data_IF_040360825161
#
_entry.id   IF_040360825161
#
_cell.length_a   1.000
_cell.length_b   1.000
_cell.length_c   1.000
_cell.angle_alpha   90.00
_cell.angle_beta   90.00
_cell.angle_gamma   90.00
#
_symmetry.space_group_name_H-M   'P 1'
#
loop_
_entity.id
_entity.type
_entity.pdbx_description
1 polymer ?
#
# COMPACT_ATOMS: atom_id res chain seq x y z
N UNK A 1 -11.33 -1.47 19.30
CA UNK A 1 -11.79 -0.57 17.65
C UNK A 1 -10.73 -0.31 17.16
N UNK A 2 -10.03 -0.34 16.68
CA UNK A 2 -9.14 -0.24 15.69
C UNK A 2 -9.49 -0.73 14.35
N UNK A 3 -10.52 -1.32 14.34
CA UNK A 3 -10.67 -2.07 12.55
C UNK A 3 -11.40 -0.76 12.01
N UNK A 4 -11.93 -0.16 12.78
CA UNK A 4 -13.01 0.59 11.80
C UNK A 4 -12.51 1.67 10.52
N UNK A 5 -11.36 1.58 10.76
CA UNK A 5 -10.39 2.97 9.68
C UNK A 5 -9.50 2.79 9.47
N UNK A 6 -8.86 1.29 9.19
CA UNK A 6 -7.56 1.03 8.32
C UNK A 6 -7.86 0.59 6.57
N UNK A 7 -8.83 0.89 6.49
CA UNK A 7 -9.42 0.62 5.23
C UNK A 7 -10.32 1.72 4.31
N UNK A 8 -9.90 2.59 5.46
CA UNK A 8 -10.53 4.27 4.91
C UNK A 8 -9.67 4.69 4.06
N UNK A 9 -10.14 5.14 2.65
CA UNK A 9 -9.77 5.84 1.05
C UNK A 9 -10.27 7.24 1.78
N UNK A 10 -8.96 8.08 1.89
CA UNK A 10 -8.96 10.03 1.79
C UNK A 10 -9.94 10.27 0.34
N UNK A 11 -9.91 11.72 -0.09
CA UNK A 11 -10.92 12.13 -0.69
C UNK A 11 -10.07 12.03 -2.42
N UNK A 12 -9.30 11.64 -2.42
CA UNK A 12 -8.00 10.68 -3.53
C UNK A 12 -8.29 9.51 -3.97
N UNK A 13 -9.29 8.71 -2.88
CA UNK A 13 -8.71 7.36 -3.03
C UNK A 13 -7.57 6.99 -2.89
N UNK A 14 -7.28 7.58 -2.15
CA UNK A 14 -5.58 7.02 -1.47
C UNK A 14 -6.02 6.46 -0.29
N UNK A 15 -5.59 5.00 -0.14
CA UNK A 15 -5.19 4.24 1.48
C UNK A 15 -4.56 4.40 2.06
N UNK A 16 -4.77 4.03 3.18
CA UNK A 16 -3.17 4.37 4.29
C UNK A 16 -2.37 3.17 4.26
N UNK A 17 -1.90 2.36 3.46
CA UNK A 17 -0.67 1.90 2.97
C UNK A 17 -0.04 2.60 1.65
N UNK A 18 -1.12 2.93 0.99
CA UNK A 18 -0.26 4.40 -0.30
C UNK A 18 0.34 5.62 0.50
N UNK A 19 -0.52 6.21 1.23
CA UNK A 19 0.09 7.09 2.05
C UNK A 19 1.54 6.80 2.94
N UNK A 20 1.42 5.67 3.49
CA UNK A 20 2.67 5.39 4.26
C UNK A 20 3.96 4.66 3.54
N UNK A 21 3.77 3.93 2.14
CA UNK A 21 4.64 3.79 0.95
C UNK A 21 5.02 5.47 0.71
N UNK A 22 4.21 6.03 0.25
CA UNK A 22 4.66 7.57 -0.07
C UNK A 22 5.63 8.58 0.78
N UNK A 23 5.57 8.13 1.96
CA UNK A 23 6.10 8.70 2.83
C UNK A 23 7.38 8.13 3.30
N UNK A 24 7.64 6.58 3.00
CA UNK A 24 8.71 5.81 3.40
C UNK A 24 8.60 5.26 4.70
N UNK A 25 7.55 5.13 5.41
CA UNK A 25 7.15 4.60 6.79
C UNK A 25 7.68 2.67 6.72
N UNK A 26 8.87 2.39 6.97
CA UNK A 26 8.82 1.08 6.48
C UNK A 26 7.98 0.68 7.79
N UNK A 27 7.95 0.73 8.74
CA UNK A 27 7.55 -0.77 10.29
C UNK A 27 5.97 -0.76 9.66
N UNK A 28 5.11 0.91 9.22
CA UNK A 28 3.94 0.77 9.12
C UNK A 28 3.21 0.17 8.34
N UNK A 29 4.04 0.42 6.83
CA UNK A 29 3.80 -0.41 5.82
C UNK A 29 3.71 -1.90 5.76
N UNK A 30 4.84 -2.02 5.97
CA UNK A 30 5.05 -3.64 6.59
C UNK A 30 3.95 -4.17 7.48
N UNK A 31 3.32 -3.49 8.15
CA UNK A 31 2.51 -4.13 8.98
C UNK A 31 1.13 -3.33 8.45
N UNK A 32 0.82 -3.06 7.37
CA UNK A 32 -0.37 -3.47 6.63
C UNK A 32 -0.23 -3.95 5.61
N UNK A 33 0.95 -4.24 4.96
CA UNK A 33 0.41 -5.78 4.28
C UNK A 33 0.55 -6.66 4.70
N UNK A 34 0.83 -6.83 6.25
CA UNK A 34 0.28 -8.30 6.92
C UNK A 34 -1.40 -7.96 7.02
N UNK A 35 -1.72 -6.84 7.31
CA UNK A 35 -2.92 -6.97 8.13
C UNK A 35 -4.15 -6.28 7.27
N UNK A 36 -3.51 -5.56 6.26
CA UNK A 36 -4.84 -5.56 5.71
C UNK A 36 -5.20 -6.57 4.83
N UNK A 37 -6.39 -6.53 3.68
CA UNK A 37 -7.20 -7.43 2.70
C UNK A 37 -6.45 -7.40 1.62
N UNK A 38 -6.76 -8.82 0.88
CA UNK A 38 -5.88 -8.69 -0.57
C UNK A 38 -6.32 -7.02 -1.29
N UNK A 39 -7.86 -6.77 -1.35
CA UNK A 39 -8.51 -6.30 -2.08
C UNK A 39 -8.14 -4.48 -1.80
N UNK A 40 -7.50 -4.24 -0.45
CA UNK A 40 -7.09 -3.22 -0.21
C UNK A 40 -5.34 -3.05 -0.30
N UNK A 41 -4.83 -4.08 -0.65
CA UNK A 41 -3.29 -4.32 -1.20
C UNK A 41 -3.45 -3.75 -2.73
N UNK A 42 -4.29 -4.31 -3.52
CA UNK A 42 -3.92 -3.52 -5.14
C UNK A 42 -5.29 -2.94 -5.03
N UNK A 43 -5.97 -2.14 -3.81
CA UNK A 43 -6.75 -0.84 -4.25
C UNK A 43 -6.17 0.19 -5.06
N UNK A 44 -6.59 0.84 -6.12
CA UNK A 44 -5.99 2.20 -6.91
C UNK A 44 -6.82 3.55 -6.58
N UNK A 45 -6.04 4.44 -6.14
CA UNK A 45 -6.51 5.66 -6.28
C UNK A 45 -7.24 6.17 -7.60
N UNK A 46 -7.69 7.27 -7.26
CA UNK A 46 -8.84 8.23 -8.39
C UNK A 46 -7.34 8.34 -9.76
N UNK A 47 -6.58 8.02 -10.10
CA UNK A 47 -5.35 8.47 -10.69
C UNK A 47 -5.25 6.94 -11.28
N UNK A 48 -5.22 5.46 -10.88
CA UNK A 48 -5.54 4.07 -11.45
C UNK A 48 -3.88 3.91 -10.70
N UNK A 49 -3.33 4.70 -9.47
CA UNK A 49 -2.08 4.32 -8.86
C UNK A 49 -2.47 3.20 -7.84
N UNK A 50 -1.54 2.21 -7.48
CA UNK A 50 -1.39 1.33 -6.57
C UNK A 50 -0.20 1.99 -5.49
N UNK A 51 -0.34 1.11 -4.31
CA UNK A 51 0.63 1.52 -3.07
C UNK A 51 2.11 1.04 -3.81
N UNK A 52 2.57 0.40 -4.44
CA UNK A 52 3.84 0.43 -5.15
C UNK A 52 4.21 1.63 -6.50
N UNK A 53 3.18 2.10 -6.59
CA UNK A 53 3.72 3.34 -7.88
C UNK A 53 3.80 4.73 -6.86
N UNK A 54 3.69 4.87 -5.64
CA UNK A 54 4.09 5.72 -4.54
C UNK A 54 5.20 5.26 -3.93
N UNK A 55 5.71 4.29 -4.11
CA UNK A 55 6.57 3.76 -2.94
C UNK A 55 7.96 4.96 -3.01
N UNK A 56 8.30 4.92 -1.77
CA UNK A 56 9.68 6.02 -1.75
C UNK A 56 10.67 5.06 -2.63
N UNK A 57 11.19 5.81 -3.04
CA UNK A 57 12.74 5.17 -4.08
C UNK A 57 14.04 5.45 -3.06
N UNK A 58 13.75 5.84 -1.41
CA UNK A 58 15.45 5.80 -0.74
C UNK A 58 15.16 3.71 -0.86
N UNK A 59 16.96 4.15 -0.56
CA UNK A 59 17.28 2.41 -0.49
C UNK A 59 16.88 1.59 0.65
N UNK A 60 16.77 2.31 1.87
CA UNK A 60 15.96 2.02 2.76
C UNK A 60 15.09 1.10 3.25
N UNK A 61 14.05 1.91 2.41
CA UNK A 61 12.60 1.29 1.68
C UNK A 61 12.46 0.37 0.57
N UNK A 62 13.37 -0.19 -0.16
CA UNK A 62 13.62 -1.15 -1.31
C UNK A 62 12.77 -2.11 -1.06
N UNK A 63 13.27 -3.00 0.10
CA UNK A 63 12.65 -4.17 0.75
C UNK A 63 11.14 -3.62 0.31
N UNK A 64 10.20 -2.88 1.31
CA UNK A 64 8.82 -2.46 1.00
C UNK A 64 8.26 -2.49 -0.74
N UNK A 65 8.78 -1.67 -1.16
CA UNK A 65 8.72 -1.80 -2.43
C UNK A 65 8.72 -3.37 -3.67
N UNK A 66 9.58 -3.64 -3.17
CA UNK A 66 9.59 -5.10 -3.75
C UNK A 66 8.55 -6.04 -3.46
N UNK A 67 8.23 -6.16 -1.99
CA UNK A 67 7.20 -6.59 -1.59
C UNK A 67 5.84 -6.45 -2.00
N UNK A 68 5.25 -5.26 -2.13
CA UNK A 68 4.67 -4.12 -2.61
C UNK A 68 4.01 -4.47 -4.37
N UNK A 69 5.03 -4.76 -4.86
CA UNK A 69 5.39 -4.71 -6.25
C UNK A 69 5.16 -6.42 -6.54
N UNK A 70 5.82 -7.61 -5.94
CA UNK A 70 5.13 -8.74 -5.94
C UNK A 70 3.46 -9.34 -5.57
N UNK A 71 2.99 -8.68 -4.18
CA UNK A 71 1.96 -9.07 -3.66
C UNK A 71 0.73 -8.20 -4.44
N UNK A 72 1.00 -7.38 -5.69
CA UNK A 72 0.47 -6.56 -6.31
C UNK A 72 -0.17 -7.42 -7.47
N UNK A 73 1.49 -7.80 -7.52
CA UNK A 73 1.18 -8.48 -8.95
C UNK A 73 0.91 -9.93 -9.17
N UNK A 74 1.00 -10.65 -7.76
CA UNK A 74 0.28 -11.98 -7.74
C UNK A 74 -1.21 -11.78 -7.40
N UNK A 75 -1.81 -10.60 -7.05
CA UNK A 75 -3.13 -10.32 -6.77
C UNK A 75 -4.38 -9.91 -7.75
N UNK A 76 -3.56 -9.53 -8.91
CA UNK A 76 -3.92 -9.15 -10.35
C UNK A 76 -4.20 -10.13 -10.69
N UNK A 77 -5.21 -10.34 -11.59
CA UNK A 77 -6.00 -11.65 -12.27
C UNK A 77 -5.18 -11.49 -13.80
N UNK A 78 -4.28 -12.63 -14.05
CA UNK A 78 -3.28 -12.67 -15.11
C UNK A 78 -4.30 -12.90 -16.59
#
# INVERSE_FOLDING_TARGET
MFEENINSIDKFGMTLLMLASKKGIIAVSLEFIKLLPPEMIISADNNGNMAASYADTDKAFAEVRELLQEKQQNLLPT
#
